data_IF_432921624600
#
_entry.id   IF_432921624600
#
_cell.length_a   1.000
_cell.length_b   1.000
_cell.length_c   1.000
_cell.angle_alpha   90.00
_cell.angle_beta   90.00
_cell.angle_gamma   90.00
#
_symmetry.space_group_name_H-M   'P 1'
#
loop_
_entity.id
_entity.type
_entity.pdbx_description
1 polymer ?
#
# COMPACT_ATOMS: atom_id res chain seq x y z
N UNK A 1 2.46 -10.84 -8.06
CA UNK A 1 2.06 -9.63 -8.40
C UNK A 1 3.50 -8.78 -8.32
N UNK A 2 3.44 -8.31 -7.38
CA UNK A 2 4.97 -7.88 -7.06
C UNK A 2 6.60 -8.48 -7.83
N UNK A 3 6.54 -9.76 -7.31
CA UNK A 3 7.46 -10.56 -8.58
C UNK A 3 7.41 -10.18 -9.82
N UNK A 4 6.34 -10.14 -11.04
CA UNK A 4 6.11 -10.30 -12.31
C UNK A 4 6.34 -8.84 -12.44
N UNK A 5 5.89 -7.54 -11.59
CA UNK A 5 6.52 -6.12 -11.56
C UNK A 5 8.01 -6.01 -11.07
N UNK A 6 8.38 -6.75 -10.38
CA UNK A 6 10.26 -6.19 -10.32
C UNK A 6 10.99 -7.33 -11.33
N UNK A 7 10.21 -8.30 -11.67
CA UNK A 7 11.13 -9.19 -12.83
C UNK A 7 10.76 -8.03 -14.52
N UNK A 8 10.05 -7.58 -14.92
CA UNK A 8 9.66 -6.28 -15.81
C UNK A 8 10.64 -5.67 -15.75
N UNK A 9 10.33 -4.57 -14.66
CA UNK A 9 10.71 -3.36 -14.67
C UNK A 9 12.15 -2.94 -13.69
N UNK A 10 12.63 -3.91 -13.36
CA UNK A 10 13.95 -4.02 -12.26
C UNK A 10 14.89 -4.78 -12.77
N UNK A 11 14.68 -5.79 -13.44
CA UNK A 11 15.92 -6.86 -13.83
C UNK A 11 16.14 -6.40 -15.48
N UNK A 12 17.47 -6.76 -15.83
CA UNK A 12 17.77 -6.80 -17.60
C UNK A 12 17.58 -7.78 -18.35
N UNK A 13 17.12 -9.31 -17.41
CA UNK A 13 17.11 -10.42 -18.41
C UNK A 13 16.03 -10.74 -18.15
N UNK A 14 14.70 -10.49 -16.91
CA UNK A 14 13.23 -10.92 -16.67
C UNK A 14 13.40 -11.86 -15.71
N UNK A 15 14.46 -12.06 -15.31
CA UNK A 15 14.82 -13.03 -14.12
C UNK A 15 14.69 -12.61 -12.93
N UNK A 16 13.28 -13.14 -12.14
CA UNK A 16 12.79 -13.16 -10.52
C UNK A 16 14.10 -13.10 -9.53
N UNK A 17 14.68 -12.37 -8.87
CA UNK A 17 15.32 -12.46 -7.47
C UNK A 17 14.76 -11.75 -6.70
N UNK A 18 14.47 -11.97 -5.34
CA UNK A 18 14.41 -11.58 -4.11
C UNK A 18 14.13 -10.68 -3.76
N UNK A 19 15.74 -10.00 -4.32
CA UNK A 19 16.17 -8.40 -3.57
C UNK A 19 15.49 -7.57 -4.57
N UNK A 20 15.01 -7.77 -5.64
CA UNK A 20 14.20 -6.89 -6.83
C UNK A 20 12.97 -6.57 -6.18
N UNK A 21 12.18 -7.42 -5.27
CA UNK A 21 11.31 -6.71 -4.30
C UNK A 21 11.39 -5.89 -3.43
N UNK A 22 12.42 -4.87 -3.24
CA UNK A 22 13.20 -3.99 -2.34
C UNK A 22 13.10 -2.85 -3.33
N UNK A 23 12.92 -2.58 -4.60
CA UNK A 23 12.20 -1.67 -5.47
C UNK A 23 10.70 -1.71 -5.56
N UNK A 24 10.10 -2.63 -5.35
CA UNK A 24 8.42 -1.86 -4.95
C UNK A 24 8.69 -1.79 -3.43
N UNK A 25 8.34 -0.43 -3.14
CA UNK A 25 8.10 -0.03 -1.81
C UNK A 25 6.60 0.00 -1.03
N UNK A 26 6.89 -0.34 0.10
CA UNK A 26 5.54 0.10 0.81
C UNK A 26 5.04 1.49 1.08
N UNK A 27 4.20 1.65 0.72
CA UNK A 27 3.53 3.16 1.38
C UNK A 27 2.78 3.17 2.21
N UNK A 28 2.15 2.13 3.07
CA UNK A 28 1.34 2.20 4.20
C UNK A 28 2.31 2.20 5.61
N UNK A 29 4.06 2.49 5.44
CA UNK A 29 4.83 2.47 6.54
C UNK A 29 4.69 4.01 7.00
N UNK A 30 5.05 4.28 8.22
CA UNK A 30 5.22 5.79 9.39
C UNK A 30 6.82 6.46 8.05
N UNK A 31 7.55 5.72 8.33
CA UNK A 31 8.64 6.21 7.40
C UNK A 31 8.29 7.40 6.17
N UNK A 32 7.39 6.93 5.80
CA UNK A 32 6.98 7.64 4.38
C UNK A 32 6.21 9.04 4.21
N UNK A 33 5.92 9.14 5.62
CA UNK A 33 5.14 10.63 6.22
C UNK A 33 6.03 11.18 7.19
N UNK A 34 7.32 11.13 6.94
CA UNK A 34 8.20 11.73 7.72
C UNK A 34 8.83 13.08 7.40
N UNK A 35 8.50 13.37 5.80
CA UNK A 35 9.07 14.43 5.22
C UNK A 35 7.48 15.21 5.30
N UNK A 36 6.41 15.06 5.61
CA UNK A 36 5.25 15.61 5.45
C UNK A 36 5.12 16.77 6.02
N UNK A 37 5.20 18.00 5.54
CA UNK A 37 5.70 18.96 6.40
C UNK A 37 4.36 20.03 7.17
N UNK A 38 3.21 19.45 6.63
CA UNK A 38 1.94 19.92 7.59
C UNK A 38 2.07 18.79 8.67
N UNK A 39 2.25 17.85 9.00
CA UNK A 39 2.16 17.12 9.78
C UNK A 39 2.70 17.37 11.67
N UNK A 40 1.77 17.56 12.39
CA UNK A 40 2.23 17.53 13.66
C UNK A 40 2.88 16.44 14.71
N UNK A 41 3.63 16.36 15.48
CA UNK A 41 4.04 15.23 16.46
C UNK A 41 3.22 14.41 16.71
N UNK A 42 1.72 14.78 17.11
CA UNK A 42 0.45 14.39 17.83
C UNK A 42 -0.18 13.31 16.26
N UNK A 43 -0.25 13.94 15.39
CA UNK A 43 -0.57 12.95 14.22
C UNK A 43 0.23 12.18 13.46
N UNK A 44 1.33 12.41 13.77
CA UNK A 44 2.65 11.30 13.50
C UNK A 44 2.98 10.38 14.49
N UNK A 45 2.26 10.38 15.85
CA UNK A 45 2.25 9.46 16.46
C UNK A 45 1.12 8.64 16.67
N UNK A 46 0.00 9.25 15.77
CA UNK A 46 -1.14 8.71 15.62
C UNK A 46 -1.97 8.25 14.04
N UNK A 47 -0.28 7.74 13.32
CA UNK A 47 -0.89 7.26 11.96
C UNK A 47 -1.38 6.06 11.90
N UNK A 48 -1.96 5.34 12.56
CA UNK A 48 -2.40 4.02 12.50
C UNK A 48 -4.07 4.55 12.47
N UNK A 49 -4.69 5.65 12.52
CA UNK A 49 -5.61 6.01 12.64
C UNK A 49 -6.25 6.32 11.39
N UNK A 50 -6.99 5.79 10.22
CA UNK A 50 -7.33 6.34 9.20
C UNK A 50 -8.19 7.66 9.25
N UNK A 51 -8.50 8.47 9.66
CA UNK A 51 -8.81 9.37 10.00
C UNK A 51 -7.84 10.46 9.84
N UNK A 52 -6.61 10.34 10.56
CA UNK A 52 -5.65 10.76 10.89
C UNK A 52 -4.76 10.64 9.92
N UNK A 53 -4.44 9.52 9.44
CA UNK A 53 -3.45 9.39 8.22
C UNK A 53 -3.99 10.05 6.77
N UNK A 54 -5.12 9.56 6.17
CA UNK A 54 -6.08 10.54 5.23
C UNK A 54 -5.56 11.41 4.96
N UNK A 55 -5.35 12.23 5.67
CA UNK A 55 -5.35 13.91 5.42
C UNK A 55 -3.57 14.13 5.13
N UNK A 56 -2.95 13.65 5.04
CA UNK A 56 -1.64 12.99 4.48
C UNK A 56 -1.29 12.39 3.20
N UNK A 57 -1.99 11.50 3.16
CA UNK A 57 -1.89 10.51 1.82
C UNK A 57 -1.11 10.98 0.59
N UNK A 58 -2.00 12.09 0.08
CA UNK A 58 -1.66 12.78 -1.01
C UNK A 58 -0.39 13.67 -0.73
N UNK A 59 0.15 14.25 0.35
CA UNK A 59 1.45 14.78 0.48
C UNK A 59 2.67 14.06 0.43
N UNK A 60 2.02 13.16 1.12
CA UNK A 60 3.09 11.97 1.16
C UNK A 60 3.62 11.40 0.01
N UNK A 61 2.35 11.24 -0.89
CA UNK A 61 2.91 10.88 -1.87
C UNK A 61 3.92 11.79 -3.17
N UNK A 62 3.56 13.15 -2.90
CA UNK A 62 4.01 14.07 -3.89
C UNK A 62 5.85 14.12 -2.84
N UNK A 63 5.79 13.41 -1.97
CA UNK A 63 7.17 14.20 -1.13
C UNK A 63 8.27 12.47 -1.26
N UNK A 64 7.33 11.39 -1.88
CA UNK A 64 7.96 10.55 -2.18
C UNK A 64 8.98 10.41 -3.41
N UNK A 65 10.36 10.05 -3.03
CA UNK A 65 11.66 10.30 -3.69
C UNK A 65 11.43 9.63 -5.03
N UNK A 66 10.98 10.16 -5.58
CA UNK A 66 11.68 9.77 -7.44
C UNK A 66 12.01 10.21 -8.15
N UNK A 67 13.20 10.24 -8.88
CA UNK A 67 14.09 10.48 -9.58
C UNK A 67 13.25 11.62 -11.12
N UNK A 68 13.62 12.37 -10.94
CA UNK A 68 12.99 13.22 -11.88
C UNK A 68 12.83 12.68 -13.81
N UNK A 69 11.40 12.05 -13.99
CA UNK A 69 11.46 11.61 -15.25
C UNK A 69 11.44 10.01 -15.43
N UNK A 70 11.33 9.71 -14.39
CA UNK A 70 11.57 8.09 -13.94
C UNK A 70 10.27 7.74 -12.86
N UNK A 71 9.72 6.82 -12.53
CA UNK A 71 8.17 6.33 -12.15
C UNK A 71 8.72 5.73 -11.07
N UNK A 72 7.89 5.03 -10.04
CA UNK A 72 7.69 4.23 -8.85
C UNK A 72 6.63 3.40 -8.62
N UNK A 73 7.12 1.98 -8.12
CA UNK A 73 5.49 1.04 -7.93
C UNK A 73 5.74 1.44 -6.22
N UNK A 74 5.27 1.69 -6.02
CA UNK A 74 4.32 1.45 -4.19
C UNK A 74 3.33 0.31 -4.17
N UNK A 75 3.50 -0.83 -3.47
CA UNK A 75 2.52 -1.62 -2.43
C UNK A 75 1.36 -0.81 -1.38
N UNK A 76 0.40 -0.89 -1.96
CA UNK A 76 -0.23 -0.57 -0.62
C UNK A 76 -1.85 -1.63 0.07
N UNK A 77 -2.11 -1.53 1.48
CA UNK A 77 -3.24 -1.81 1.49
C UNK A 77 -4.14 -1.37 1.49
N UNK A 78 -4.06 -0.22 1.34
CA UNK A 78 -5.25 0.47 1.46
C UNK A 78 -6.52 0.77 0.13
N UNK A 79 -7.34 0.76 0.30
CA UNK A 79 -8.17 0.97 -0.78
C UNK A 79 -8.29 2.57 -1.45
N UNK A 80 -8.48 2.76 -2.59
CA UNK A 80 -8.37 3.86 -3.59
C UNK A 80 -10.14 4.46 -2.88
N UNK A 81 -9.93 4.96 -1.75
CA UNK A 81 -11.17 5.60 -1.13
C UNK A 81 -11.08 7.07 -0.55
N UNK A 82 -12.23 7.49 -0.46
CA UNK A 82 -12.24 8.76 0.43
C UNK A 82 -12.47 8.76 1.80
N UNK A 83 -11.79 9.56 2.53
CA UNK A 83 -12.24 9.76 4.21
C UNK A 83 -12.24 11.09 4.65
N UNK A 84 -13.31 11.57 4.95
CA UNK A 84 -13.21 12.95 5.49
C UNK A 84 -12.76 14.00 4.45
N UNK A 85 -13.28 13.96 3.47
CA UNK A 85 -12.77 14.48 2.46
C UNK A 85 -10.92 14.27 1.23
N UNK A 86 -10.34 13.56 2.30
CA UNK A 86 -9.06 13.54 1.87
C UNK A 86 -9.35 12.44 0.65
N UNK A 87 -8.70 12.55 -0.59
CA UNK A 87 -8.75 11.53 -1.39
C UNK A 87 -7.09 10.38 -1.32
N UNK A 88 -7.78 8.99 -1.24
CA UNK A 88 -6.22 8.10 -0.98
C UNK A 88 -4.92 8.47 -1.99
N UNK A 89 -5.47 8.98 -3.47
CA UNK A 89 -4.66 9.53 -4.41
C UNK A 89 -5.33 10.33 -5.47
N UNK A 90 -4.60 11.20 -6.03
CA UNK A 90 -4.59 11.84 -7.25
C UNK A 90 -4.17 12.13 -8.39
N UNK A 91 -4.49 12.35 -9.53
CA UNK A 91 -4.40 12.37 -11.00
C UNK A 91 -2.84 12.71 -10.94
N UNK A 92 -2.50 13.75 -10.10
CA UNK A 92 -1.22 14.67 -10.27
C UNK A 92 0.03 13.69 -9.31
N UNK A 93 -0.72 13.15 -8.28
CA UNK A 93 0.60 12.04 -7.65
C UNK A 93 0.62 10.47 -8.06
N UNK A 94 -0.20 10.15 -9.11
CA UNK A 94 0.02 8.71 -9.60
C UNK A 94 -0.60 8.40 -11.01
N UNK A 95 0.11 7.91 -11.62
CA UNK A 95 0.21 7.60 -12.95
C UNK A 95 -0.89 6.28 -13.19
N UNK A 96 -1.25 5.84 -11.80
CA UNK A 96 -2.25 4.32 -12.63
C UNK A 96 -2.39 3.78 -11.46
N UNK A 97 -3.32 3.26 -10.36
CA UNK A 97 -3.15 1.80 -9.63
C UNK A 97 -3.58 0.30 -10.44
N UNK A 98 -2.86 -0.59 -9.58
CA UNK A 98 -3.40 -1.80 -10.44
C UNK A 98 -3.99 -2.28 -9.20
N UNK A 99 -5.53 -3.04 -9.40
CA UNK A 99 -5.82 -3.58 -8.13
C UNK A 99 -6.01 -4.96 -8.47
N UNK A 100 -5.62 -5.85 -6.93
CA UNK A 100 -6.03 -7.17 -7.36
C UNK A 100 -6.73 -7.76 -6.29
N UNK A 101 -7.82 -8.07 -7.23
CA UNK A 101 -8.97 -8.90 -6.90
C UNK A 101 -8.36 -10.84 -6.81
N UNK A 102 -9.06 -11.39 -6.04
CA UNK A 102 -8.56 -12.53 -5.68
C UNK A 102 -10.10 -12.93 -5.09
N UNK A 103 -10.88 -14.72 -5.05
CA UNK A 103 -11.87 -15.29 -4.41
C UNK A 103 -11.76 -14.83 -3.50
N UNK A 104 -13.04 -14.46 -2.21
CA UNK A 104 -13.06 -14.15 -1.33
C UNK A 104 -12.82 -15.77 -0.84
N UNK A 105 -13.31 -16.67 -0.87
CA UNK A 105 -12.98 -18.02 -0.32
C UNK A 105 -12.03 -18.55 -0.10
N UNK A 106 -11.07 -17.92 -1.56
CA UNK A 106 -9.70 -18.36 -1.27
C UNK A 106 -8.85 -17.12 -0.42
N UNK A 107 -9.16 -16.03 -0.28
CA UNK A 107 -9.07 -15.00 0.69
C UNK A 107 -8.82 -15.77 2.29
N UNK A 108 -10.10 -16.31 2.00
CA UNK A 108 -10.81 -16.76 3.73
C UNK A 108 -9.33 -18.51 4.06
N UNK A 109 -9.61 -19.62 3.30
CA UNK A 109 -8.40 -20.48 3.51
C UNK A 109 -7.48 -19.89 3.30
N UNK A 110 -6.54 -18.69 3.11
CA UNK A 110 -5.38 -18.72 2.94
C UNK A 110 -4.82 -17.45 4.19
N UNK A 111 -5.93 -17.01 4.12
CA UNK A 111 -5.99 -16.15 5.91
C UNK A 111 -6.29 -16.78 7.42
N UNK A 112 -6.75 -17.93 7.33
CA UNK A 112 -7.14 -18.61 8.00
C UNK A 112 -5.89 -19.67 8.46
N UNK A 113 -4.97 -20.15 7.35
CA UNK A 113 -3.31 -21.19 7.96
C UNK A 113 -2.81 -19.51 8.24
N UNK A 114 -2.98 -18.35 7.50
CA UNK A 114 -1.63 -17.45 8.22
C UNK A 114 -1.43 -16.98 9.51
N UNK A 115 -3.15 -17.11 9.98
CA UNK A 115 -3.18 -16.41 11.46
C UNK A 115 -3.05 -17.74 12.47
N UNK A 116 -3.24 -18.93 11.94
CA UNK A 116 -3.55 -20.68 12.78
C UNK A 116 -4.88 -20.41 13.11
N UNK A 117 -6.04 -20.16 12.74
CA UNK A 117 -7.38 -19.89 13.79
C UNK A 117 -8.56 -20.49 12.38
N UNK A 118 -9.59 -20.62 12.69
CA UNK A 118 -10.55 -21.92 12.16
C UNK A 118 -10.88 -21.02 10.51
N UNK A 119 -11.61 -21.68 9.68
CA UNK A 119 -11.96 -20.71 8.26
C UNK A 119 -13.24 -20.15 8.63
N UNK A 120 -14.05 -20.92 10.10
CA UNK A 120 -15.16 -19.62 10.41
C UNK A 120 -15.15 -18.29 10.71
N UNK A 121 -13.74 -18.42 11.78
CA UNK A 121 -13.52 -17.51 12.62
C UNK A 121 -12.90 -16.72 11.55
N UNK A 122 -12.37 -16.84 10.33
CA UNK A 122 -11.89 -15.64 9.23
C UNK A 122 -13.21 -15.29 8.79
N UNK A 123 -14.34 -16.01 8.53
CA UNK A 123 -15.25 -15.45 8.13
C UNK A 123 -15.93 -14.77 8.46
N UNK A 124 -15.87 -14.95 9.69
CA UNK A 124 -16.73 -13.95 10.58
C UNK A 124 -16.13 -12.37 10.28
N UNK A 125 -14.28 -12.77 10.85
CA UNK A 125 -13.41 -11.38 10.52
C UNK A 125 -14.19 -10.62 9.53
N UNK A 126 -13.86 -10.98 8.22
CA UNK A 126 -13.71 -10.52 6.56
C UNK A 126 -15.44 -10.34 6.97
N UNK A 127 -15.92 -10.63 7.55
CA UNK A 127 -17.43 -9.88 7.50
C UNK A 127 -18.00 -8.88 7.89
N UNK A 128 -17.16 -8.36 9.12
CA UNK A 128 -17.55 -7.66 10.12
C UNK A 128 -16.84 -6.45 10.38
N UNK A 129 -15.56 -6.47 9.41
CA UNK A 129 -15.12 -5.20 9.10
C UNK A 129 -15.46 -4.25 8.03
#
# INVERSE_FOLDING_TARGET
MRAIISSLFFTKDGIFDFKHLKSIRYFDRPENYKFVESIDTKDYEDLKNLKVISRYWTEAQKNASIIDGDFAFFKTHNANIEVDNYKYTNEENTMGLIYLVRDPRDVAVSYAKHKGISIDEIIEIITNE
#
